data_IF_687739682421
#
_entry.id   IF_687739682421
#
_cell.length_a   1.000
_cell.length_b   1.000
_cell.length_c   1.000
_cell.angle_alpha   90.00
_cell.angle_beta   90.00
_cell.angle_gamma   90.00
#
_symmetry.space_group_name_H-M   'P 1'
#
loop_
_entity.id
_entity.type
_entity.pdbx_description
1 polymer ?
#
# COMPACT_ATOMS: atom_id res chain seq x y z
N UNK A 1 16.21 23.00 18.13
CA UNK A 1 15.23 22.02 17.73
C UNK A 1 14.37 21.60 18.88
N UNK A 2 12.74 21.52 18.92
CA UNK A 2 12.07 21.31 19.76
C UNK A 2 11.88 20.07 19.88
N UNK A 3 11.85 19.40 21.10
CA UNK A 3 12.19 18.23 20.91
C UNK A 3 10.73 17.01 20.72
N UNK A 4 10.01 17.63 21.44
CA UNK A 4 8.83 16.86 21.40
C UNK A 4 8.23 17.36 19.85
N UNK A 5 8.14 18.26 19.02
CA UNK A 5 7.89 18.20 17.56
C UNK A 5 8.23 17.00 16.97
N UNK A 6 10.12 17.09 17.09
CA UNK A 6 10.57 16.14 16.32
C UNK A 6 10.15 14.51 16.41
N UNK A 7 9.97 13.97 18.27
CA UNK A 7 9.35 13.23 18.45
C UNK A 7 8.23 12.62 17.74
N UNK A 8 7.18 13.61 17.65
CA UNK A 8 5.41 13.40 17.56
C UNK A 8 6.20 13.41 15.76
N UNK A 9 6.46 14.23 14.84
CA UNK A 9 7.01 13.53 13.54
C UNK A 9 7.63 12.39 13.30
N UNK A 10 8.53 11.35 14.05
CA UNK A 10 8.97 10.40 14.54
C UNK A 10 7.66 9.20 14.56
N UNK A 11 7.27 9.86 15.51
CA UNK A 11 6.04 8.74 15.87
C UNK A 11 5.16 8.49 15.07
N UNK A 12 4.71 10.24 14.25
CA UNK A 12 3.54 9.88 12.97
C UNK A 12 4.33 9.08 11.76
N UNK A 13 5.49 9.14 11.50
CA UNK A 13 6.20 8.59 10.41
C UNK A 13 6.03 7.05 10.41
N UNK A 14 6.56 6.38 11.89
CA UNK A 14 6.65 4.85 12.21
C UNK A 14 4.89 4.47 12.57
N UNK A 15 4.18 5.31 12.60
CA UNK A 15 3.30 4.58 12.57
C UNK A 15 2.07 4.92 11.40
N UNK A 16 2.59 5.79 10.51
CA UNK A 16 2.66 5.88 8.85
C UNK A 16 3.10 4.42 7.82
N UNK A 17 4.14 4.09 8.34
CA UNK A 17 4.94 2.83 7.80
C UNK A 17 3.98 1.60 8.52
N UNK A 18 3.87 1.55 9.84
CA UNK A 18 2.90 0.14 10.34
C UNK A 18 1.54 0.11 9.24
N UNK A 19 0.89 1.39 9.06
CA UNK A 19 -0.66 1.09 8.91
C UNK A 19 -0.24 0.76 7.42
N UNK A 20 0.60 1.57 6.19
CA UNK A 20 1.09 1.48 4.83
C UNK A 20 1.72 -0.27 5.03
N UNK A 21 2.47 -0.53 5.01
CA UNK A 21 3.22 -2.00 5.11
C UNK A 21 2.14 -2.78 5.61
N UNK A 22 1.20 -3.10 6.75
CA UNK A 22 0.56 -4.20 7.31
C UNK A 22 -0.46 -4.19 6.32
N UNK A 23 -1.25 -2.86 6.08
CA UNK A 23 -1.97 -2.97 5.06
C UNK A 23 -1.92 -3.88 3.46
N UNK A 24 -1.01 -3.53 2.93
CA UNK A 24 -0.34 -4.06 1.86
C UNK A 24 -0.02 -5.57 2.00
N UNK A 25 0.26 -5.73 2.91
CA UNK A 25 0.40 -7.41 3.09
C UNK A 25 -0.58 -8.09 3.63
N UNK A 26 -1.23 -7.90 4.77
CA UNK A 26 -2.32 -8.30 5.08
C UNK A 26 -3.89 -8.16 4.01
N UNK A 27 -3.93 -7.17 3.08
CA UNK A 27 -4.79 -7.44 2.44
C UNK A 27 -4.80 -8.22 0.92
N UNK A 28 -3.45 -8.21 0.77
CA UNK A 28 -3.65 -9.21 -0.33
C UNK A 28 -3.81 -10.92 0.44
N UNK A 29 -3.22 -11.24 1.46
CA UNK A 29 -3.39 -12.66 1.88
C UNK A 29 -4.78 -12.54 2.47
N UNK A 30 -5.66 -11.74 2.83
CA UNK A 30 -7.07 -12.32 2.94
C UNK A 30 -7.84 -12.17 1.86
N UNK A 31 -7.41 -11.38 0.60
CA UNK A 31 -8.36 -11.33 -0.42
C UNK A 31 -8.09 -12.87 -1.15
N UNK A 32 -6.91 -13.30 -1.34
CA UNK A 32 -6.40 -14.14 -1.42
C UNK A 32 -7.41 -15.56 -0.76
N UNK A 33 -7.22 -15.27 0.31
CA UNK A 33 -8.12 -16.40 0.70
C UNK A 33 -9.87 -16.79 0.49
N UNK A 34 -10.65 -15.44 0.33
CA UNK A 34 -11.55 -14.89 0.19
C UNK A 34 -11.89 -15.12 -1.61
N UNK A 35 -10.94 -15.22 -2.33
CA UNK A 35 -10.84 -15.89 -4.09
C UNK A 35 -11.13 -17.59 -3.88
N UNK A 36 -10.22 -17.93 -2.89
CA UNK A 36 -10.30 -19.43 -2.77
C UNK A 36 -11.10 -20.26 -2.72
N UNK A 37 -12.28 -19.24 -1.78
CA UNK A 37 -13.44 -20.21 -1.36
C UNK A 37 -14.65 -20.45 -3.10
N UNK A 38 -14.38 -19.48 -3.88
CA UNK A 38 -15.08 -19.18 -5.15
C UNK A 38 -16.38 -18.88 -3.90
N UNK A 39 -16.75 -18.35 -3.42
CA UNK A 39 -17.91 -17.85 -2.95
C UNK A 39 -18.01 -16.45 -3.27
N UNK A 40 -19.44 -16.41 -4.75
CA UNK A 40 -19.85 -14.78 -4.99
C UNK A 40 -19.61 -13.75 -3.63
N UNK A 41 -20.23 -13.81 -2.72
CA UNK A 41 -20.88 -13.25 -1.99
C UNK A 41 -18.89 -12.70 -1.54
N UNK A 42 -18.61 -13.38 -0.90
CA UNK A 42 -17.77 -13.68 0.01
C UNK A 42 -16.55 -12.72 -0.94
N UNK A 43 -16.18 -13.13 -2.18
CA UNK A 43 -15.42 -12.46 -2.89
C UNK A 43 -16.00 -10.54 -3.44
N UNK A 44 -17.23 -10.77 -2.85
CA UNK A 44 -17.88 -9.48 -3.37
C UNK A 44 -17.36 -8.86 -2.38
N UNK A 45 -17.72 -9.31 -0.89
CA UNK A 45 -17.59 -8.37 0.33
C UNK A 45 -15.43 -8.15 0.30
N UNK A 46 -14.72 -9.50 -0.02
CA UNK A 46 -13.52 -9.13 -0.02
C UNK A 46 -12.94 -8.06 -0.81
N UNK A 47 -13.51 -7.59 -2.36
CA UNK A 47 -13.04 -6.67 -2.99
C UNK A 47 -13.93 -5.28 -2.70
N UNK A 48 -14.71 -5.08 -2.36
CA UNK A 48 -15.13 -3.93 -1.38
C UNK A 48 -14.62 -3.87 -0.54
N UNK A 49 -13.56 -4.68 0.75
CA UNK A 49 -13.26 -4.23 1.73
C UNK A 49 -11.47 -3.71 1.45
N UNK A 50 -11.08 -4.17 0.55
CA UNK A 50 -9.73 -3.94 0.06
C UNK A 50 -9.71 -2.33 -0.63
N UNK A 51 -10.76 -1.60 -1.18
CA UNK A 51 -11.08 0.02 -1.08
C UNK A 51 -11.22 0.25 -0.16
N UNK A 52 -11.51 -0.36 0.78
CA UNK A 52 -12.20 1.06 2.00
C UNK A 52 -11.35 0.90 2.94
N UNK A 53 -10.26 -0.17 3.14
CA UNK A 53 -8.90 -0.61 3.43
C UNK A 53 -7.74 -0.11 2.92
N UNK A 54 -7.72 0.67 1.53
CA UNK A 54 -6.99 1.83 1.39
C UNK A 54 -7.46 2.83 1.55
N UNK A 55 -8.44 3.08 1.59
CA UNK A 55 -8.72 4.47 2.28
C UNK A 55 -8.82 5.06 3.55
N UNK A 56 -8.54 3.89 4.74
CA UNK A 56 -8.28 3.97 5.72
C UNK A 56 -6.87 3.66 5.94
N UNK A 57 -6.07 3.09 5.59
CA UNK A 57 -4.76 2.31 6.06
C UNK A 57 -3.56 2.94 4.67
N UNK A 58 -4.00 2.33 3.78
CA UNK A 58 -2.84 2.98 3.01
C UNK A 58 -2.47 4.42 2.41
N UNK A 59 -3.65 5.09 2.27
CA UNK A 59 -4.03 6.53 2.05
C UNK A 59 -3.52 7.56 3.38
N UNK A 60 -3.44 6.79 4.60
CA UNK A 60 -3.07 7.72 5.45
C UNK A 60 -1.98 7.20 6.12
N UNK A 61 -1.67 6.32 5.76
CA UNK A 61 -0.45 5.81 5.62
C UNK A 61 0.49 6.18 5.10
N UNK A 62 0.42 6.85 3.59
CA UNK A 62 1.79 6.98 2.72
C UNK A 62 1.58 8.81 3.43
N UNK A 63 0.76 9.40 3.53
CA UNK A 63 0.92 11.01 4.28
C UNK A 63 1.69 10.67 5.52
N UNK A 64 0.91 9.89 6.42
CA UNK A 64 1.43 10.23 7.59
C UNK A 64 3.09 9.66 7.66
N UNK A 65 3.67 9.07 6.70
CA UNK A 65 5.21 8.12 6.23
C UNK A 65 5.68 9.31 5.83
N UNK A 66 5.24 10.64 4.61
CA UNK A 66 5.53 11.29 4.17
C UNK A 66 6.04 12.54 4.70
N UNK A 67 5.09 13.11 5.40
CA UNK A 67 4.57 14.48 6.40
C UNK A 67 5.97 14.42 7.51
N UNK A 68 5.39 13.04 8.31
CA UNK A 68 6.24 13.16 9.12
C UNK A 68 8.17 12.74 9.14
N UNK A 69 8.32 11.77 7.89
CA UNK A 69 9.56 11.57 6.98
C UNK A 69 10.35 12.66 6.74
N UNK A 70 9.24 13.96 5.74
CA UNK A 70 9.94 15.12 5.23
C UNK A 70 10.18 15.84 6.54
N UNK A 71 8.77 16.31 7.69
CA UNK A 71 9.49 16.60 8.59
C UNK A 71 10.66 16.27 9.46
N UNK A 72 10.99 15.28 9.84
CA UNK A 72 12.11 14.75 10.55
C UNK A 72 13.54 15.30 9.76
N UNK A 73 13.84 14.88 8.22
CA UNK A 73 14.78 15.72 7.53
C UNK A 73 14.96 17.14 7.55
N UNK A 74 13.88 17.52 7.60
CA UNK A 74 14.16 19.64 7.55
C UNK A 74 14.22 19.34 8.93
N UNK A 75 13.99 18.97 10.02
CA UNK A 75 14.44 19.49 11.24
C UNK A 75 15.77 18.72 11.70
N UNK A 76 16.32 17.87 11.48
CA UNK A 76 17.31 17.19 11.39
C UNK A 76 18.71 17.79 10.55
N UNK A 77 18.21 18.57 9.63
CA UNK A 77 19.26 18.92 8.76
C UNK A 77 20.06 17.98 7.87
N UNK A 78 19.39 17.31 7.24
CA UNK A 78 19.51 16.29 6.36
C UNK A 78 19.02 16.01 5.11
N UNK A 79 19.40 16.69 4.28
CA UNK A 79 18.55 17.22 2.67
C UNK A 79 18.50 16.10 2.01
N UNK A 80 17.07 15.92 1.34
CA UNK A 80 16.88 15.03 1.04
C UNK A 80 17.61 14.13 0.17
N UNK A 81 17.85 14.49 -1.03
CA UNK A 81 18.81 14.60 -2.31
C UNK A 81 19.96 14.33 -1.74
N UNK A 82 21.07 15.51 -1.21
CA UNK A 82 21.83 14.58 -1.04
C UNK A 82 22.62 13.78 -0.01
N UNK A 83 21.38 13.04 0.29
CA UNK A 83 21.90 11.94 1.46
C UNK A 83 21.11 11.10 0.70
N UNK A 84 22.35 10.03 0.01
CA UNK A 84 22.21 8.70 -0.73
C UNK A 84 21.31 7.89 -0.61
N UNK A 85 21.16 7.36 0.60
CA UNK A 85 19.80 6.35 1.22
C UNK A 85 18.51 7.02 1.12
N UNK A 86 18.36 8.27 1.76
CA UNK A 86 17.44 8.84 1.89
C UNK A 86 16.73 9.51 0.35
N UNK A 87 17.68 9.70 -0.47
CA UNK A 87 16.99 9.78 -2.10
C UNK A 87 16.58 8.42 -2.46
N UNK A 88 17.19 7.45 -2.59
CA UNK A 88 16.80 6.37 -2.86
C UNK A 88 15.38 5.56 -2.54
N UNK A 89 15.12 6.15 -0.78
CA UNK A 89 14.13 5.49 -0.46
C UNK A 89 13.07 6.64 -1.35
N UNK A 90 12.93 7.87 -1.27
CA UNK A 90 12.18 8.88 -2.29
C UNK A 90 11.99 7.83 -3.39
N UNK A 91 12.70 7.44 -4.26
CA UNK A 91 12.86 7.22 -5.27
C UNK A 91 12.06 5.97 -5.27
N UNK A 92 12.06 5.18 -4.41
CA UNK A 92 11.41 3.59 -4.69
C UNK A 92 10.15 3.75 -3.44
N UNK A 93 9.89 4.48 -3.17
CA UNK A 93 8.43 5.47 -2.89
C UNK A 93 7.79 5.78 -3.77
N UNK A 94 8.10 6.59 -4.59
CA UNK A 94 7.46 7.10 -5.85
C UNK A 94 7.06 6.31 -7.01
N UNK A 95 8.10 4.77 -7.13
CA UNK A 95 7.70 3.90 -7.68
C UNK A 95 6.77 2.88 -7.40
N UNK A 96 6.95 2.54 -5.74
CA UNK A 96 5.54 1.97 -5.22
C UNK A 96 4.06 2.89 -5.15
N UNK A 97 4.35 4.06 -5.15
CA UNK A 97 3.13 4.74 -5.12
C UNK A 97 2.53 4.69 -6.60
N UNK A 98 3.28 4.87 -7.38
CA UNK A 98 3.07 4.59 -9.36
C UNK A 98 2.30 3.41 -9.54
N UNK A 99 3.19 2.12 -8.67
CA UNK A 99 2.36 0.78 -9.48
C UNK A 99 1.26 0.71 -8.54
N UNK A 100 0.83 1.09 -7.49
CA UNK A 100 -0.12 1.40 -6.63
C UNK A 100 -1.62 1.73 -7.25
N UNK A 101 -1.10 3.33 -8.10
CA UNK A 101 -2.23 4.21 -8.54
C UNK A 101 -2.27 3.43 -10.14
N UNK A 102 -1.34 3.31 -10.70
CA UNK A 102 -1.27 2.90 -11.84
C UNK A 102 -1.84 1.83 -12.59
N UNK A 103 -1.50 0.42 -11.74
CA UNK A 103 -2.05 -0.70 -11.70
C UNK A 103 -2.64 -1.30 -11.03
N UNK A 104 -2.90 -0.78 -9.83
CA UNK A 104 -3.76 -1.94 -8.50
C UNK A 104 -4.70 -1.17 -8.61
N UNK A 105 -5.24 0.35 -8.64
CA UNK A 105 -6.29 1.04 -8.30
C UNK A 105 -7.62 0.63 -9.89
N UNK A 106 -6.88 0.76 -10.68
CA UNK A 106 -7.79 0.47 -12.08
C UNK A 106 -8.29 -0.99 -11.65
N UNK A 107 -7.34 -2.29 -11.30
CA UNK A 107 -7.56 -3.15 -11.51
C UNK A 107 -8.69 -3.91 -10.04
N UNK A 108 -8.91 -2.85 -8.77
CA UNK A 108 -9.61 -3.53 -7.97
C UNK A 108 -10.79 -2.43 -8.28
N UNK A 109 -10.61 -1.85 -8.73
CA UNK A 109 -12.55 -1.05 -9.61
C UNK A 109 -12.84 -1.92 -10.48
N UNK A 110 -11.93 -2.48 -11.08
CA UNK A 110 -12.54 -3.69 -12.13
C UNK A 110 -13.13 -4.69 -11.45
N UNK A 111 -12.68 -5.28 -10.58
CA UNK A 111 -12.85 -6.41 -9.76
C UNK A 111 -13.88 -5.83 -9.16
N UNK A 112 -13.79 -5.46 -8.18
CA UNK A 112 -15.42 -5.14 -7.58
C UNK A 112 -16.59 -4.47 -7.95
N UNK A 113 -16.43 -3.83 -8.90
CA UNK A 113 -17.91 -3.80 -10.24
C UNK A 113 -17.92 -4.98 -10.73
N UNK A 114 -17.10 -6.03 -11.03
CA UNK A 114 -17.73 -7.42 -11.66
C UNK A 114 -18.29 -7.98 -10.08
N UNK A 115 -17.59 -7.97 -9.11
CA UNK A 115 -17.97 -8.47 -7.81
C UNK A 115 -19.36 -8.70 -7.62
N UNK A 116 -19.62 -7.06 -7.52
CA UNK A 116 -20.78 -6.87 -7.28
C UNK A 116 -22.22 -7.48 -7.70
N UNK A 117 -22.05 -7.77 -9.31
CA UNK A 117 -22.73 -8.17 -10.44
C UNK A 117 -22.83 -9.67 -10.39
N UNK A 118 -21.60 -10.31 -9.85
CA UNK A 118 -21.92 -11.72 -9.92
C UNK A 118 -22.09 -12.21 -8.30
N UNK A 119 -21.78 -11.19 -7.47
CA UNK A 119 -22.80 -11.33 -5.74
C UNK A 119 -24.23 -11.73 -6.01
N UNK A 120 -25.11 -11.45 -6.61
CA UNK A 120 -26.35 -11.56 -7.12
C UNK A 120 -26.89 -12.40 -8.24
N UNK A 121 -25.62 -12.78 -9.04
CA UNK A 121 -25.70 -14.22 -10.40
C UNK A 121 -25.47 -15.46 -9.87
N UNK A 122 -24.47 -15.31 -8.65
CA UNK A 122 -23.52 -16.28 -8.45
C UNK A 122 -22.51 -16.67 -9.30
N UNK A 123 -22.83 -16.36 -10.62
CA UNK A 123 -21.57 -16.78 -11.81
C UNK A 123 -20.33 -16.12 -12.19
N UNK A 124 -19.50 -16.35 -11.49
CA UNK A 124 -17.87 -15.70 -11.24
C UNK A 124 -17.43 -15.48 -12.43
N UNK A 125 -17.30 -14.51 -13.78
CA UNK A 125 -16.34 -14.61 -14.85
C UNK A 125 -14.92 -14.42 -14.70
N UNK A 126 -14.85 -15.14 -16.05
CA UNK A 126 -13.08 -15.85 -16.12
C UNK A 126 -12.05 -14.42 -16.18
N UNK A 127 -12.78 -13.26 -16.64
CA UNK A 127 -12.34 -12.09 -16.64
C UNK A 127 -11.82 -11.71 -15.23
N UNK A 128 -12.74 -11.51 -14.28
CA UNK A 128 -12.45 -11.48 -12.67
C UNK A 128 -10.94 -12.29 -12.30
N UNK A 129 -11.02 -13.35 -13.11
CA UNK A 129 -9.75 -14.64 -12.25
C UNK A 129 -8.48 -14.12 -13.09
N UNK A 130 -8.66 -13.49 -14.38
CA UNK A 130 -7.60 -12.64 -14.58
C UNK A 130 -7.15 -11.58 -14.14
N UNK A 131 -8.23 -10.45 -13.94
CA UNK A 131 -7.63 -8.85 -13.39
C UNK A 131 -7.22 -9.49 -11.38
N UNK A 132 -7.73 -10.64 -10.88
CA UNK A 132 -7.38 -10.72 -9.60
C UNK A 132 -5.74 -11.75 -9.76
N UNK A 133 -5.24 -12.91 -10.99
CA UNK A 133 -4.13 -12.68 -11.02
C UNK A 133 -2.98 -11.61 -11.31
N UNK A 134 -3.43 -10.82 -12.10
CA UNK A 134 -3.02 -9.38 -12.14
C UNK A 134 -2.55 -8.59 -10.91
N UNK A 135 -3.77 -8.81 -10.46
CA UNK A 135 -3.89 -7.61 -9.19
C UNK A 135 -2.75 -7.96 -7.81
N UNK A 136 -2.68 -9.69 -7.68
CA UNK A 136 -2.19 -10.47 -6.53
C UNK A 136 -0.52 -10.22 -6.84
N UNK A 137 -0.13 -10.53 -8.41
CA UNK A 137 1.58 -10.11 -9.15
C UNK A 137 1.36 -8.78 -8.75
N UNK A 138 0.90 -8.13 -9.51
CA UNK A 138 1.69 -6.56 -8.99
C UNK A 138 1.36 -6.27 -7.81
N UNK A 139 1.00 -6.79 -7.02
CA UNK A 139 0.42 -6.50 -5.39
C UNK A 139 1.99 -7.10 -5.06
N UNK A 140 1.87 -7.76 -5.25
CA UNK A 140 3.80 -8.38 -5.16
C UNK A 140 4.61 -7.81 -5.61
N UNK A 141 4.66 -7.72 -6.42
CA UNK A 141 5.92 -6.47 -6.92
C UNK A 141 5.74 -5.35 -6.54
N UNK A 142 4.68 -4.72 -6.05
CA UNK A 142 4.44 -3.49 -5.25
C UNK A 142 5.15 -3.27 -4.13
N UNK A 143 5.50 -4.24 -3.43
CA UNK A 143 5.67 -4.56 -1.82
C UNK A 143 7.59 -4.48 -2.07
N UNK A 144 7.83 -4.94 -2.90
CA UNK A 144 9.27 -5.40 -3.22
C UNK A 144 9.89 -3.61 -2.75
N UNK A 145 9.71 -2.85 -3.58
CA UNK A 145 10.07 -1.04 -2.56
C UNK A 145 10.16 -1.15 -1.67
N UNK A 146 9.34 -1.53 -1.21
CA UNK A 146 8.77 -1.07 0.51
C UNK A 146 9.61 -1.85 1.06
N UNK A 147 10.08 -3.02 0.73
CA UNK A 147 11.14 -3.80 1.75
C UNK A 147 12.52 -3.29 1.59
N UNK A 148 12.87 -2.82 0.31
CA UNK A 148 13.95 -2.08 0.12
C UNK A 148 14.24 -0.31 0.61
N UNK A 149 12.81 0.06 1.02
CA UNK A 149 12.54 1.40 1.56
C UNK A 149 13.21 0.96 2.98
N UNK A 150 12.81 -0.27 3.46
CA UNK A 150 12.52 -0.58 5.23
C UNK A 150 14.38 -0.53 5.50
N UNK A 151 14.99 -1.72 3.97
CA UNK A 151 16.45 -1.40 4.48
C UNK A 151 16.88 -0.41 4.48
N UNK A 152 16.80 0.50 3.20
CA UNK A 152 17.92 1.71 3.58
C UNK A 152 17.36 3.04 5.07
N UNK A 153 16.26 3.02 5.43
CA UNK A 153 15.74 3.84 6.70
C UNK A 153 16.56 2.69 7.74
N UNK A 154 16.65 1.86 7.96
CA UNK A 154 17.42 0.96 8.96
C UNK A 154 18.80 1.05 8.61
N UNK A 155 19.35 0.47 7.85
CA UNK A 155 21.28 0.66 7.35
C UNK A 155 21.54 1.94 7.40
N UNK A 156 20.84 2.70 6.33
CA UNK A 156 21.21 3.71 6.34
C UNK A 156 22.84 4.12 5.35
N UNK A 157 22.74 3.33 4.47
CA UNK A 157 24.59 2.82 3.91
C UNK A 157 24.86 4.25 2.73
#
# INVERSE_FOLDING_TARGET
MNPTLYQTLVYAHILGVILLAGNITITAFWKVLADMTKDAKQIAFANRAVIIADWLFTLPGIVLTLVGGIGISLMGQWPLFEVSWLSWSVFWFVVAGVLWMVFLIPLQIRQSRAAKLFAETGDIPDSYWRDARWWITIGLIATVPLLIILYLMVFKP
#
